data_IF_391496929612
#
_entry.id   IF_391496929612
#
_cell.length_a   1.000
_cell.length_b   1.000
_cell.length_c   1.000
_cell.angle_alpha   90.00
_cell.angle_beta   90.00
_cell.angle_gamma   90.00
#
_symmetry.space_group_name_H-M   'P 1'
#
loop_
_entity.id
_entity.type
_entity.pdbx_description
1 polymer ?
#
# COMPACT_ATOMS: atom_id res chain seq x y z
N UNK A 1 73.77 31.10 -33.92
CA UNK A 1 72.71 31.18 -32.66
C UNK A 1 71.81 31.52 -33.05
N UNK A 2 70.32 30.05 -32.63
CA UNK A 2 69.15 30.34 -32.03
C UNK A 2 68.12 30.02 -33.69
N UNK A 3 67.06 29.39 -33.71
CA UNK A 3 66.33 28.25 -33.13
C UNK A 3 65.88 27.59 -33.85
N UNK A 4 65.90 26.06 -33.21
CA UNK A 4 65.00 24.72 -33.31
C UNK A 4 63.78 25.19 -32.76
N UNK A 5 62.03 24.94 -33.38
CA UNK A 5 60.93 24.97 -32.99
C UNK A 5 60.35 23.34 -33.01
N UNK A 6 60.48 22.89 -32.07
CA UNK A 6 59.92 21.48 -32.05
C UNK A 6 58.62 21.51 -31.76
N UNK A 7 57.83 20.76 -33.15
CA UNK A 7 55.87 20.31 -32.24
C UNK A 7 56.05 19.72 -32.20
N UNK A 8 55.31 19.72 -30.76
CA UNK A 8 54.34 18.82 -30.23
C UNK A 8 53.26 18.41 -30.37
N UNK A 9 52.35 17.09 -30.75
CA UNK A 9 50.94 16.34 -31.17
C UNK A 9 50.75 16.67 -29.88
N UNK A 10 49.63 17.47 -29.60
CA UNK A 10 48.95 17.09 -28.11
C UNK A 10 47.89 15.98 -28.41
N UNK A 11 47.60 15.08 -27.14
CA UNK A 11 47.21 13.92 -26.95
C UNK A 11 45.43 14.19 -26.46
N UNK A 12 44.75 14.40 -27.35
CA UNK A 12 43.45 14.12 -27.50
C UNK A 12 43.46 13.10 -26.29
N UNK A 13 42.66 13.57 -25.17
CA UNK A 13 41.80 12.59 -24.03
C UNK A 13 40.44 12.34 -24.83
N UNK A 14 40.45 11.69 -25.28
CA UNK A 14 39.07 11.04 -25.73
C UNK A 14 38.57 10.49 -24.28
N UNK A 15 37.62 11.20 -23.67
CA UNK A 15 36.48 11.15 -22.46
C UNK A 15 35.64 10.30 -23.09
N UNK A 16 35.68 8.93 -23.19
CA UNK A 16 34.79 7.84 -22.93
C UNK A 16 33.86 8.10 -21.80
N UNK A 17 32.46 8.91 -21.77
CA UNK A 17 31.76 8.26 -21.29
C UNK A 17 30.63 7.57 -21.49
N UNK A 18 31.15 6.78 -20.63
CA UNK A 18 30.70 5.07 -20.47
C UNK A 18 29.00 5.61 -20.23
N UNK A 19 28.02 4.66 -20.93
CA UNK A 19 26.40 5.28 -20.39
C UNK A 19 26.32 4.50 -19.19
N UNK A 20 26.05 4.95 -18.24
CA UNK A 20 25.45 5.20 -17.28
C UNK A 20 23.77 4.17 -17.87
N UNK A 21 23.84 3.18 -17.96
CA UNK A 21 22.80 2.10 -18.09
C UNK A 21 22.36 2.21 -16.99
N UNK A 22 20.88 3.00 -17.35
CA UNK A 22 19.82 2.99 -15.91
C UNK A 22 19.07 1.84 -15.45
N UNK A 23 20.37 0.69 -14.92
CA UNK A 23 19.94 -0.59 -14.81
C UNK A 23 18.83 -0.12 -13.77
N UNK A 24 17.80 -1.17 -13.67
CA UNK A 24 17.02 -1.39 -13.01
C UNK A 24 17.10 -1.85 -11.63
N UNK A 25 17.15 -1.62 -10.33
CA UNK A 25 17.26 -2.49 -9.34
C UNK A 25 16.26 -2.84 -8.22
N UNK A 26 15.70 -3.64 -8.35
CA UNK A 26 14.61 -4.41 -8.11
C UNK A 26 14.79 -5.10 -6.31
N UNK A 27 14.75 -4.68 -5.55
CA UNK A 27 15.02 -5.57 -3.92
C UNK A 27 13.36 -6.39 -3.80
N UNK A 28 13.50 -7.61 -3.79
CA UNK A 28 12.45 -8.08 -3.55
C UNK A 28 12.30 -8.78 -1.93
N UNK A 29 11.12 -8.49 -1.13
CA UNK A 29 10.82 -8.73 0.04
C UNK A 29 9.98 -9.54 0.14
N UNK A 30 10.09 -11.03 1.04
CA UNK A 30 9.25 -11.73 0.98
C UNK A 30 9.67 -12.41 2.43
N UNK A 31 8.46 -12.76 3.21
CA UNK A 31 8.89 -12.91 4.75
C UNK A 31 9.77 -13.99 5.46
N UNK A 32 10.58 -13.51 5.80
CA UNK A 32 11.95 -13.62 6.19
C UNK A 32 12.94 -13.89 5.43
N UNK A 33 13.23 -13.39 3.85
CA UNK A 33 13.73 -13.15 2.85
C UNK A 33 13.97 -12.05 1.96
N UNK A 34 14.85 -11.41 1.76
CA UNK A 34 15.13 -10.53 0.70
C UNK A 34 16.21 -10.56 0.20
N UNK A 35 16.18 -10.52 -1.40
CA UNK A 35 16.94 -10.21 -2.06
C UNK A 35 16.89 -9.28 -3.35
N UNK A 36 17.96 -9.28 -4.43
CA UNK A 36 17.99 -8.37 -5.36
C UNK A 36 17.39 -8.98 -6.36
N UNK A 37 16.61 -8.88 -7.52
CA UNK A 37 15.83 -9.28 -8.69
C UNK A 37 16.99 -8.96 -9.61
N UNK A 38 17.74 -10.40 -10.25
CA UNK A 38 18.89 -9.76 -11.32
C UNK A 38 18.17 -9.54 -12.89
N UNK A 39 18.19 -8.71 -13.46
CA UNK A 39 17.51 -8.08 -15.08
C UNK A 39 16.31 -7.79 -14.79
N UNK A 40 15.58 -7.67 -14.28
CA UNK A 40 14.89 -6.67 -14.16
C UNK A 40 14.24 -5.84 -14.67
N UNK A 41 14.71 -5.29 -16.27
CA UNK A 41 14.42 -4.09 -16.54
C UNK A 41 12.99 -3.45 -17.49
N UNK A 42 12.05 -4.46 -17.09
CA UNK A 42 10.55 -5.02 -17.30
C UNK A 42 9.78 -5.71 -16.26
N UNK A 43 8.66 -4.74 -16.06
CA UNK A 43 7.40 -5.75 -15.23
C UNK A 43 7.55 -7.56 -15.81
N UNK A 44 7.31 -7.55 -17.25
CA UNK A 44 7.36 -8.88 -17.42
C UNK A 44 8.34 -9.81 -17.30
N UNK A 45 9.61 -9.38 -17.04
CA UNK A 45 11.02 -10.06 -16.65
C UNK A 45 10.86 -10.06 -15.49
N UNK A 46 10.71 -9.15 -14.61
CA UNK A 46 10.38 -8.88 -12.72
C UNK A 46 9.29 -10.08 -12.63
N UNK A 47 8.31 -10.33 -12.97
CA UNK A 47 7.00 -11.31 -12.44
C UNK A 47 7.40 -12.93 -12.71
N UNK A 48 8.29 -12.98 -13.60
CA UNK A 48 8.51 -14.61 -14.35
C UNK A 48 9.86 -15.08 -13.94
N UNK A 49 10.42 -14.13 -12.93
CA UNK A 49 11.51 -15.02 -12.24
C UNK A 49 11.10 -16.23 -11.79
N UNK A 50 12.04 -17.13 -12.22
CA UNK A 50 11.75 -18.62 -11.08
C UNK A 50 12.09 -18.27 -9.44
N UNK A 51 12.91 -17.38 -9.40
CA UNK A 51 12.34 -17.12 -7.66
C UNK A 51 11.09 -16.49 -7.04
N UNK A 52 10.31 -16.18 -7.94
CA UNK A 52 8.80 -15.41 -7.32
C UNK A 52 7.93 -16.78 -7.66
N UNK A 53 8.34 -17.87 -7.48
CA UNK A 53 7.68 -18.95 -7.32
C UNK A 53 6.14 -19.16 -6.04
N UNK A 54 5.01 -19.47 -6.42
CA UNK A 54 4.14 -19.44 -5.15
C UNK A 54 3.97 -17.99 -4.71
N UNK A 55 4.01 -16.80 -5.13
CA UNK A 55 3.28 -15.64 -4.95
C UNK A 55 2.19 -15.34 -5.34
N UNK A 56 1.63 -14.72 -3.94
CA UNK A 56 -0.12 -14.32 -4.63
C UNK A 56 0.10 -12.36 -4.90
N UNK A 57 0.26 -12.43 -6.36
CA UNK A 57 0.06 -11.10 -6.97
C UNK A 57 -0.72 -10.03 -6.73
N UNK A 58 -2.14 -10.78 -6.41
CA UNK A 58 -3.20 -9.45 -5.84
C UNK A 58 -2.63 -9.38 -4.49
N UNK A 59 -1.92 -9.67 -3.60
CA UNK A 59 -1.41 -9.15 -2.73
C UNK A 59 0.18 -8.24 -2.68
N UNK A 60 0.63 -8.48 -3.83
CA UNK A 60 2.06 -8.11 -4.37
C UNK A 60 1.95 -7.13 -4.50
N UNK A 61 3.31 -6.20 -3.99
CA UNK A 61 3.26 -4.25 -4.00
C UNK A 61 4.38 -4.44 -3.92
N UNK A 62 4.55 -3.32 -5.49
CA UNK A 62 5.97 -2.65 -5.98
C UNK A 62 5.88 -0.89 -5.32
N UNK A 63 6.95 -0.33 -4.79
CA UNK A 63 7.40 0.72 -4.36
C UNK A 63 8.21 0.98 -4.96
N UNK A 64 8.31 2.30 -4.75
CA UNK A 64 9.54 3.42 -4.93
C UNK A 64 9.85 4.45 -4.04
N UNK A 65 11.38 4.47 -3.64
CA UNK A 65 11.51 5.28 -2.37
C UNK A 65 11.01 6.59 -2.33
N UNK A 66 10.43 7.76 -3.28
CA UNK A 66 10.15 8.82 -3.34
C UNK A 66 8.68 8.88 -3.02
N UNK A 67 8.16 7.38 -3.15
CA UNK A 67 6.74 7.50 -2.99
C UNK A 67 6.58 7.18 -1.29
N UNK A 68 7.39 5.94 -1.24
CA UNK A 68 7.21 5.52 0.21
C UNK A 68 7.31 6.66 1.16
N UNK A 69 8.56 7.90 0.89
CA UNK A 69 8.58 9.07 1.58
C UNK A 69 7.34 9.36 2.07
N UNK A 70 6.51 10.00 0.43
CA UNK A 70 5.31 10.60 0.57
C UNK A 70 3.82 10.16 1.26
N UNK A 71 4.36 8.95 1.31
CA UNK A 71 3.16 7.75 1.88
C UNK A 71 3.45 8.25 3.57
N UNK A 72 4.45 8.36 3.93
CA UNK A 72 4.95 8.02 5.46
C UNK A 72 4.75 9.62 6.04
N UNK A 73 4.72 10.74 4.83
CA UNK A 73 4.56 12.01 5.38
C UNK A 73 2.62 11.83 5.45
N UNK A 74 1.89 11.22 4.46
CA UNK A 74 0.31 11.19 4.84
C UNK A 74 -0.02 10.74 6.07
N UNK A 75 0.67 9.72 6.60
CA UNK A 75 0.63 8.83 7.65
C UNK A 75 0.84 9.92 8.85
N UNK A 76 1.93 10.19 8.58
CA UNK A 76 2.22 11.11 10.08
C UNK A 76 0.83 12.48 10.00
N UNK A 77 0.66 13.11 8.73
CA UNK A 77 -0.46 14.30 8.80
C UNK A 77 -1.95 13.45 9.35
N UNK A 78 -2.03 12.33 8.89
CA UNK A 78 -3.42 11.57 9.23
C UNK A 78 -3.34 11.38 11.05
N UNK A 79 -2.17 11.10 11.40
CA UNK A 79 -1.89 10.69 12.59
C UNK A 79 -2.15 12.45 13.51
N UNK A 80 -1.15 13.24 13.22
CA UNK A 80 -1.93 14.95 13.96
C UNK A 80 -2.96 15.58 13.42
N UNK A 81 -4.26 14.76 12.73
CA UNK A 81 -5.41 15.19 12.70
C UNK A 81 -6.31 14.54 13.49
N UNK A 82 -5.93 13.16 13.93
CA UNK A 82 -6.16 12.61 14.90
C UNK A 82 -6.23 12.73 16.15
N UNK A 83 -5.23 13.49 15.84
CA UNK A 83 -4.51 13.95 17.53
C UNK A 83 -5.07 15.75 17.78
N UNK A 84 -5.55 16.39 16.85
CA UNK A 84 -5.94 17.82 17.02
C UNK A 84 -7.40 17.75 17.01
N UNK A 85 -7.97 15.91 16.65
CA UNK A 85 -9.50 15.64 16.85
C UNK A 85 -9.66 15.66 18.28
N UNK A 86 -8.63 14.51 18.58
CA UNK A 86 -9.00 14.33 20.20
C UNK A 86 -9.04 15.44 20.75
N UNK A 87 -8.10 16.12 21.05
CA UNK A 87 -8.54 18.01 21.98
C UNK A 87 -9.37 18.23 21.82
N UNK A 88 -10.36 17.83 20.84
CA UNK A 88 -11.60 18.80 20.99
C UNK A 88 -12.84 17.84 20.98
N UNK A 89 -13.11 16.44 20.95
CA UNK A 89 -13.80 15.53 21.07
C UNK A 89 -14.10 15.19 22.89
N UNK A 90 -15.09 15.01 22.85
CA UNK A 90 -15.47 14.00 24.42
C UNK A 90 -14.89 12.69 24.49
N UNK A 91 -15.16 12.56 26.32
CA UNK A 91 -14.30 11.19 26.54
C UNK A 91 -14.46 9.92 25.84
N UNK A 92 -15.68 9.59 25.24
CA UNK A 92 -15.50 8.43 24.75
C UNK A 92 -15.08 8.42 23.36
N UNK A 93 -15.76 9.35 22.45
CA UNK A 93 -14.81 9.44 20.93
C UNK A 93 -13.55 9.69 21.04
N UNK A 94 -12.81 10.35 22.82
CA UNK A 94 -11.34 10.58 23.11
C UNK A 94 -10.82 9.17 22.94
N UNK A 95 -10.82 7.71 23.73
CA UNK A 95 -10.91 7.07 23.50
C UNK A 95 -10.83 6.01 21.98
N UNK A 96 -11.85 6.07 21.27
CA UNK A 96 -12.04 5.95 19.93
C UNK A 96 -10.92 6.28 18.88
N UNK A 97 -10.53 7.48 19.03
CA UNK A 97 -9.62 8.46 18.30
C UNK A 97 -8.65 7.48 18.57
N UNK A 98 -8.18 7.69 19.81
CA UNK A 98 -6.63 7.20 20.35
C UNK A 98 -6.42 5.52 19.90
N UNK A 99 -7.43 4.34 19.69
CA UNK A 99 -7.47 3.42 19.96
C UNK A 99 -6.95 3.18 18.35
N UNK A 100 -8.28 3.74 17.24
CA UNK A 100 -8.04 3.84 15.84
C UNK A 100 -6.20 4.56 15.32
N UNK A 101 -6.14 5.89 15.92
CA UNK A 101 -4.35 6.44 16.47
C UNK A 101 -3.40 5.38 16.30
N UNK A 102 -3.62 4.46 17.63
CA UNK A 102 -2.71 3.39 17.49
C UNK A 102 -2.69 2.29 16.04
N UNK A 103 -3.53 2.27 15.54
CA UNK A 103 -3.86 0.98 14.40
C UNK A 103 -2.84 1.68 13.35
N UNK A 104 -2.90 3.41 13.24
CA UNK A 104 -2.93 3.88 11.76
C UNK A 104 -0.96 3.69 12.28
N UNK A 105 -0.98 4.34 13.65
CA UNK A 105 0.69 4.49 14.09
C UNK A 105 1.38 2.56 13.88
N UNK A 106 0.82 1.56 14.36
CA UNK A 106 1.50 0.32 13.83
C UNK A 106 1.80 -0.03 12.13
N UNK A 107 0.92 0.02 11.50
CA UNK A 107 1.28 0.89 9.87
C UNK A 107 2.34 0.78 9.31
N UNK A 108 2.86 -0.52 8.62
CA UNK A 108 4.31 0.07 8.11
C UNK A 108 3.47 0.18 6.24
N UNK A 109 3.92 1.59 6.46
CA UNK A 109 3.37 1.96 5.35
C UNK A 109 4.12 2.50 3.73
N UNK A 110 4.47 1.69 2.16
CA UNK A 110 4.94 1.85 1.18
C UNK A 110 4.38 3.02 0.23
N UNK A 111 5.62 3.11 -0.33
CA UNK A 111 4.68 4.12 -2.04
C UNK A 111 4.03 3.01 -3.18
N UNK A 112 3.51 2.22 -2.83
CA UNK A 112 2.72 1.34 -3.81
C UNK A 112 2.29 2.27 -4.97
N UNK A 113 2.84 1.88 -5.92
CA UNK A 113 2.38 1.33 -7.49
C UNK A 113 1.21 1.12 -7.36
N UNK A 114 0.25 1.64 -8.07
CA UNK A 114 -1.32 0.77 -8.91
C UNK A 114 -0.67 0.50 -10.20
N UNK A 115 0.03 -0.43 -10.38
CA UNK A 115 0.27 -1.06 -11.28
C UNK A 115 -0.05 -2.43 -10.94
N UNK A 116 -0.83 -3.55 -12.29
CA UNK A 116 -0.80 -5.07 -11.98
C UNK A 116 0.00 -5.38 -12.18
N UNK A 117 1.04 -6.54 -11.07
CA UNK A 117 1.91 -7.53 -10.91
C UNK A 117 1.53 -9.05 -11.47
N UNK A 118 0.12 -9.31 -11.63
CA UNK A 118 0.10 -10.56 -12.20
C UNK A 118 0.65 -10.25 -13.34
N UNK A 119 1.44 -11.60 -13.75
CA UNK A 119 2.01 -12.83 -14.75
C UNK A 119 1.18 -12.33 -16.00
N UNK A 120 -0.06 -13.14 -15.78
CA UNK A 120 -0.82 -13.19 -17.08
C UNK A 120 -1.61 -11.85 -17.58
N UNK A 121 -1.93 -10.99 -16.65
CA UNK A 121 -2.26 -9.65 -17.45
C UNK A 121 -0.93 -8.86 -17.34
N UNK A 122 0.04 -8.85 -17.35
CA UNK A 122 1.24 -8.18 -17.48
C UNK A 122 1.81 -8.85 -18.99
N UNK A 123 1.45 -10.12 -19.41
CA UNK A 123 1.77 -10.46 -20.45
C UNK A 123 0.62 -10.28 -21.85
N UNK A 124 -0.78 -10.24 -21.40
CA UNK A 124 -1.38 -10.01 -22.02
C UNK A 124 -1.74 -8.61 -22.88
N UNK A 125 -1.01 -7.82 -22.05
CA UNK A 125 -1.43 -6.02 -22.59
C UNK A 125 -0.07 -5.55 -22.55
N UNK A 126 0.18 -5.22 -23.88
CA UNK A 126 1.32 -4.47 -24.79
C UNK A 126 1.61 -2.89 -23.45
N UNK A 127 0.59 -2.61 -23.05
CA UNK A 127 0.82 -1.52 -21.75
C UNK A 127 1.23 -1.69 -20.52
N UNK A 128 1.13 -3.31 -20.40
CA UNK A 128 1.08 -3.91 -19.00
C UNK A 128 2.83 -3.69 -18.58
N UNK A 129 3.75 -4.33 -19.95
CA UNK A 129 4.97 -4.77 -19.43
C UNK A 129 5.71 -3.28 -19.75
N UNK A 130 5.94 -2.84 -18.73
CA UNK A 130 6.46 -1.22 -18.17
C UNK A 130 7.87 -1.54 -18.38
N UNK A 131 8.83 -0.47 -18.65
CA UNK A 131 10.55 -0.21 -17.87
C UNK A 131 10.18 -0.40 -17.07
N UNK A 132 11.22 -0.49 -16.21
CA UNK A 132 12.02 -0.13 -14.88
C UNK A 132 12.80 0.43 -14.81
N UNK A 133 13.20 1.60 -14.04
CA UNK A 133 14.15 2.65 -14.47
C UNK A 133 14.48 2.87 -12.57
N UNK A 134 15.60 2.98 -12.55
CA UNK A 134 16.06 3.19 -10.69
C UNK A 134 15.47 1.90 -9.82
N UNK A 135 15.30 2.23 -8.64
CA UNK A 135 15.13 1.50 -7.49
C UNK A 135 13.98 1.33 -7.19
N UNK A 136 13.54 0.06 -7.07
CA UNK A 136 12.28 -0.28 -6.74
C UNK A 136 12.52 -0.83 -5.34
N UNK A 137 11.10 -1.39 -4.37
CA UNK A 137 11.05 -2.74 -3.34
C UNK A 137 9.92 -3.27 -3.49
N UNK A 138 9.56 -4.67 -3.92
CA UNK A 138 8.88 -5.42 -4.63
C UNK A 138 8.87 -6.23 -2.91
N UNK A 139 7.59 -5.76 -2.43
CA UNK A 139 6.85 -6.82 -1.82
C UNK A 139 6.05 -8.22 -2.22
N UNK A 140 6.43 -9.01 -1.54
CA UNK A 140 5.50 -10.57 -2.10
C UNK A 140 5.07 -11.29 -0.73
N UNK A 141 3.94 -12.07 -0.63
CA UNK A 141 3.47 -12.89 0.29
C UNK A 141 2.71 -13.80 -0.28
N UNK A 142 2.94 -15.15 0.36
CA UNK A 142 1.79 -16.40 0.57
C UNK A 142 0.58 -15.43 0.29
N UNK A 143 -0.46 -16.44 -0.66
CA UNK A 143 -1.96 -16.19 -0.48
C UNK A 143 -2.36 -15.86 1.37
N UNK A 144 -3.11 -15.36 1.77
CA UNK A 144 -3.44 -14.78 3.10
C UNK A 144 -4.54 -15.86 2.99
N UNK A 145 -5.07 -16.37 4.02
CA UNK A 145 -6.21 -16.71 4.86
C UNK A 145 -7.27 -16.15 5.72
N UNK A 146 -6.81 -14.93 5.85
CA UNK A 146 -6.96 -14.42 6.99
C UNK A 146 -7.75 -12.45 6.17
N UNK A 147 -8.97 -12.19 6.54
CA UNK A 147 -9.15 -10.46 6.43
C UNK A 147 -8.93 -9.91 7.96
N UNK A 148 -8.84 -8.24 7.80
CA UNK A 148 -8.04 -7.36 8.68
C UNK A 148 -9.48 -6.93 9.23
N UNK A 149 -9.55 -6.70 10.25
CA UNK A 149 -11.14 -6.07 10.93
C UNK A 149 -10.15 -4.75 11.26
N UNK A 150 -10.45 -3.22 10.81
CA UNK A 150 -9.29 -2.06 11.52
C UNK A 150 -10.31 -0.77 11.34
N UNK A 151 -10.45 -0.15 12.43
CA UNK A 151 -11.10 1.16 12.75
C UNK A 151 -11.49 1.00 14.03
N UNK A 152 -12.93 2.17 13.52
CA UNK A 152 -13.77 2.15 15.48
C UNK A 152 -14.05 1.17 15.63
N UNK A 153 -13.98 -0.06 16.29
CA UNK A 153 -14.20 -1.22 16.50
C UNK A 153 -13.22 -1.75 17.72
N UNK A 154 -14.14 -2.28 18.59
CA UNK A 154 -13.38 -2.69 20.01
C UNK A 154 -12.13 -3.82 19.65
N UNK A 155 -12.23 -4.75 18.88
CA UNK A 155 -11.42 -5.60 19.06
C UNK A 155 -10.76 -5.85 17.39
N UNK A 156 -10.31 -5.17 16.98
CA UNK A 156 -9.60 -4.80 15.77
C UNK A 156 -8.60 -5.88 15.72
N UNK A 157 -8.59 -6.36 14.09
CA UNK A 157 -7.49 -7.80 14.54
C UNK A 157 -7.40 -8.72 12.82
N UNK A 158 -7.23 -9.89 13.06
CA UNK A 158 -7.21 -10.77 11.81
C UNK A 158 -8.65 -11.64 12.63
N UNK A 159 -9.11 -11.89 11.13
CA UNK A 159 -10.43 -12.68 11.34
C UNK A 159 -10.20 -13.70 10.16
N UNK A 160 -10.57 -15.10 10.24
CA UNK A 160 -10.44 -16.00 9.58
C UNK A 160 -10.97 -15.88 8.34
N UNK A 161 -11.02 -15.80 6.87
CA UNK A 161 -11.14 -15.63 5.99
C UNK A 161 -12.04 -16.85 5.84
N UNK A 162 -13.70 -16.70 5.28
CA UNK A 162 -14.49 -17.81 4.93
C UNK A 162 -15.30 -17.68 3.67
N UNK A 163 -14.83 -18.43 2.87
CA UNK A 163 -15.74 -18.14 1.48
C UNK A 163 -17.22 -18.05 1.22
N UNK A 164 -17.46 -17.08 0.56
CA UNK A 164 -19.09 -16.88 0.55
C UNK A 164 -19.56 -15.51 1.95
N UNK A 165 -18.42 -15.46 2.44
CA UNK A 165 -19.12 -14.83 4.16
C UNK A 165 -18.99 -13.28 3.86
N UNK A 166 -20.35 -12.08 4.08
CA UNK A 166 -20.13 -11.26 3.64
C UNK A 166 -19.99 -10.32 4.53
N UNK A 167 -19.14 -8.98 4.05
CA UNK A 167 -18.86 -8.28 5.01
C UNK A 167 -19.90 -8.28 6.33
N UNK A 168 -20.58 -8.00 5.99
CA UNK A 168 -22.08 -8.18 7.43
C UNK A 168 -21.60 -9.42 8.56
N UNK A 169 -21.21 -10.33 7.90
CA UNK A 169 -21.28 -11.51 8.34
C UNK A 169 -19.92 -11.53 9.33
N UNK A 170 -18.66 -10.37 8.95
CA UNK A 170 -17.48 -10.68 9.27
C UNK A 170 -17.36 -9.51 10.77
N UNK A 171 -18.52 -8.75 10.52
CA UNK A 171 -19.34 -7.71 11.45
C UNK A 171 -20.23 -8.29 12.86
N UNK A 172 -20.52 -9.10 12.47
CA UNK A 172 -21.60 -9.93 13.44
C UNK A 172 -20.67 -9.85 14.97
N UNK A 173 -20.97 -9.64 15.82
CA UNK A 173 -20.62 -9.88 17.03
C UNK A 173 -19.58 -8.98 17.34
N UNK A 174 -19.15 -8.22 16.25
CA UNK A 174 -17.87 -7.20 16.55
C UNK A 174 -19.00 -5.58 17.08
N UNK A 175 -18.19 -5.21 18.23
CA UNK A 175 -18.94 -4.23 18.88
C UNK A 175 -18.09 -2.62 18.27
N UNK A 176 -18.93 -1.87 17.32
CA UNK A 176 -18.52 -0.70 16.90
C UNK A 176 -18.47 0.77 18.40
N UNK A 177 -17.63 1.06 18.48
CA UNK A 177 -16.66 2.27 19.36
C UNK A 177 -17.80 3.50 19.18
N UNK A 178 -17.85 4.56 20.04
CA UNK A 178 -18.44 5.96 19.99
C UNK A 178 -18.04 6.28 18.97
N UNK A 179 -19.03 7.26 17.63
CA UNK A 179 -18.59 7.94 16.47
C UNK A 179 -18.15 7.25 15.55
N UNK A 180 -18.31 5.53 15.60
CA UNK A 180 -18.41 5.08 14.43
C UNK A 180 -19.24 4.69 13.56
N UNK A 181 -19.07 5.04 11.95
CA UNK A 181 -19.83 4.85 10.98
C UNK A 181 -20.48 3.45 11.23
N UNK A 182 -21.98 3.48 11.34
CA UNK A 182 -22.95 2.48 11.36
C UNK A 182 -23.61 1.93 10.07
N UNK A 183 -23.20 2.53 8.90
CA UNK A 183 -24.17 2.09 7.69
C UNK A 183 -23.05 1.49 6.61
N UNK A 184 -22.27 2.37 6.90
CA UNK A 184 -21.05 1.45 5.39
C UNK A 184 -19.72 0.73 6.42
N UNK A 185 -18.64 0.12 5.71
CA UNK A 185 -18.07 0.00 6.15
C UNK A 185 -16.82 -0.22 4.77
N UNK A 186 -15.43 0.21 4.50
CA UNK A 186 -14.92 0.08 3.20
C UNK A 186 -14.23 -1.22 3.31
N UNK A 187 -14.55 -1.66 2.37
CA UNK A 187 -13.31 -3.01 2.16
C UNK A 187 -11.90 -2.38 1.10
N UNK A 188 -11.11 -2.79 1.52
CA UNK A 188 -9.77 -2.42 1.03
C UNK A 188 -9.34 -3.86 0.06
N UNK A 189 -9.15 -4.52 -0.91
CA UNK A 189 -9.01 -5.89 -1.35
C UNK A 189 -7.33 -5.67 -1.60
N UNK A 190 -6.74 -6.62 -1.13
CA UNK A 190 -5.21 -6.48 -1.64
C UNK A 190 -4.73 -5.95 -2.83
N UNK A 191 -5.18 -5.79 -3.83
CA UNK A 191 -4.71 -5.23 -5.00
C UNK A 191 -5.09 -3.48 -4.86
N UNK A 192 -5.09 -3.42 -3.76
CA UNK A 192 -5.46 -1.74 -3.25
C UNK A 192 -7.05 -1.18 -3.61
N UNK A 193 -7.43 -1.68 -4.48
CA UNK A 193 -9.01 -1.59 -4.76
C UNK A 193 -10.05 -0.80 -3.38
N UNK A 194 -10.82 -0.35 -3.64
CA UNK A 194 -11.91 -0.01 -2.71
C UNK A 194 -13.62 -0.08 -3.11
N UNK A 195 -13.56 -0.60 -2.29
CA UNK A 195 -15.42 -0.85 -2.36
C UNK A 195 -15.99 -0.25 -0.99
N UNK A 196 -17.04 0.39 -1.26
CA UNK A 196 -17.94 0.97 0.34
C UNK A 196 -19.23 -0.39 0.72
N UNK A 197 -19.15 -1.34 2.02
CA UNK A 197 -20.14 -2.21 1.51
C UNK A 197 -21.46 -1.34 2.58
N UNK A 198 -22.01 -1.22 2.10
CA UNK A 198 -23.62 -1.09 2.78
C UNK A 198 -23.78 -2.72 3.59
N UNK A 199 -23.86 -1.64 5.18
CA UNK A 199 -24.12 -3.15 6.13
C UNK A 199 -24.89 -3.05 7.53
N UNK A 200 -25.76 -1.82 7.38
CA UNK A 200 -27.12 -1.05 8.10
C UNK A 200 -28.44 -2.66 7.84
N UNK A 201 -28.92 -2.67 8.53
CA UNK A 201 -30.30 -3.33 8.33
C UNK A 201 -31.42 -2.83 7.32
N UNK A 202 -31.21 -1.67 7.05
CA UNK A 202 -31.83 -1.20 5.82
C UNK A 202 -30.82 -0.92 4.41
N UNK A 203 -29.95 -0.70 4.26
CA UNK A 203 -29.05 -0.97 3.33
C UNK A 203 -28.21 -1.79 2.35
N UNK A 204 -28.32 -2.89 3.35
CA UNK A 204 -27.37 -3.89 3.27
C UNK A 204 -27.34 -4.42 2.14
N UNK A 205 -25.92 -5.02 1.72
CA UNK A 205 -25.95 -5.67 0.47
C UNK A 205 -24.89 -6.49 0.11
N UNK A 206 -25.36 -7.59 -0.05
CA UNK A 206 -23.78 -9.27 -0.10
C UNK A 206 -23.07 -8.91 -0.99
N UNK A 207 -22.07 -8.34 -0.09
CA UNK A 207 -20.71 -8.20 -0.85
C UNK A 207 -19.38 -8.88 0.14
N UNK A 208 -18.79 -9.91 -0.82
CA UNK A 208 -17.54 -10.85 -0.36
C UNK A 208 -16.32 -10.29 0.13
N UNK A 209 -15.55 -10.63 1.14
CA UNK A 209 -14.41 -10.10 1.42
C UNK A 209 -12.93 -11.07 0.25
N UNK A 210 -12.48 -10.53 -0.40
CA UNK A 210 -11.51 -11.51 -0.82
C UNK A 210 -10.39 -11.43 0.45
N UNK A 211 -9.68 -12.88 0.39
CA UNK A 211 -8.51 -13.08 1.44
C UNK A 211 -7.78 -12.15 1.38
N UNK A 212 -7.44 -11.63 2.43
CA UNK A 212 -6.07 -10.53 2.66
C UNK A 212 -7.26 -9.20 2.68
N UNK A 213 -8.52 -8.67 2.25
CA UNK A 213 -8.71 -7.58 2.71
C UNK A 213 -8.86 -6.91 3.82
N UNK A 214 -9.27 -5.88 3.88
CA UNK A 214 -9.03 -5.21 5.29
C UNK A 214 -10.34 -4.58 5.15
N UNK A 215 -11.09 -4.69 6.48
CA UNK A 215 -12.06 -4.26 6.06
C UNK A 215 -12.41 -3.21 7.30
N UNK A 216 -12.09 -1.59 6.77
CA UNK A 216 -12.23 -0.59 8.03
C UNK A 216 -14.13 -0.19 7.96
N UNK A 217 -13.71 -0.09 9.52
CA UNK A 217 -15.04 0.49 9.80
C UNK A 217 -14.55 2.20 10.14
N UNK A 218 -14.81 2.86 9.66
CA UNK A 218 -14.50 4.33 9.71
C UNK A 218 -15.39 5.13 11.04
N UNK A 219 -15.09 6.03 11.23
CA UNK A 219 -16.01 7.55 11.47
C UNK A 219 -17.26 7.16 11.15
N UNK A 220 -18.16 7.87 12.00
CA UNK A 220 -19.64 8.36 11.45
C UNK A 220 -19.03 9.87 10.65
N UNK A 221 -19.23 10.02 9.82
CA UNK A 221 -19.35 11.34 8.72
C UNK A 221 -19.65 12.47 9.48
N UNK A 222 -21.09 11.90 10.52
CA UNK A 222 -21.70 13.09 11.43
C UNK A 222 -21.42 13.61 12.49
N UNK A 223 -19.83 12.76 12.77
CA UNK A 223 -19.64 12.61 14.75
C UNK A 223 -17.81 13.60 14.15
N UNK A 224 -17.55 13.34 12.84
CA UNK A 224 -16.09 14.10 12.13
C UNK A 224 -16.38 15.70 11.96
N UNK A 225 -15.14 16.36 12.73
CA UNK A 225 -15.94 18.24 12.83
C UNK A 225 -15.74 18.32 11.05
N UNK A 226 -15.55 19.44 10.72
CA UNK A 226 -15.65 20.22 9.40
C UNK A 226 -14.24 20.39 8.98
N UNK A 227 -13.23 20.47 10.29
CA UNK A 227 -11.80 21.00 9.53
C UNK A 227 -11.27 19.37 9.20
N UNK A 228 -12.17 18.14 9.86
CA UNK A 228 -11.43 17.16 9.25
C UNK A 228 -11.98 16.73 8.67
N UNK A 229 -12.71 17.54 7.76
CA UNK A 229 -13.51 16.62 6.30
C UNK A 229 -11.94 15.43 5.63
N UNK A 230 -12.60 14.43 5.19
CA UNK A 230 -11.42 13.72 4.23
C UNK A 230 -10.95 12.81 5.15
N UNK A 231 -10.84 12.83 6.40
CA UNK A 231 -10.11 11.98 7.41
C UNK A 231 -10.01 10.64 7.16
N UNK A 232 -11.58 10.06 7.03
CA UNK A 232 -11.72 8.49 6.78
C UNK A 232 -11.01 8.51 4.92
N UNK A 233 -11.02 9.23 3.85
CA UNK A 233 -10.70 9.20 3.03
C UNK A 233 -9.27 8.73 3.06
N UNK A 234 -8.78 10.05 3.55
CA UNK A 234 -6.81 9.76 3.75
C UNK A 234 -6.51 8.64 4.61
N UNK A 235 -7.29 8.25 5.68
CA UNK A 235 -7.16 6.86 6.26
C UNK A 235 -7.17 5.57 5.26
N UNK A 236 -7.77 5.52 3.94
CA UNK A 236 -8.05 4.45 3.42
C UNK A 236 -7.68 4.14 2.57
N UNK A 237 -6.90 5.93 2.07
CA UNK A 237 -5.71 5.82 0.93
C UNK A 237 -4.29 5.52 1.83
N UNK A 238 -4.11 5.42 2.86
CA UNK A 238 -3.15 4.84 3.60
C UNK A 238 -3.40 3.01 3.38
N UNK A 239 -4.21 3.10 4.13
CA UNK A 239 -4.46 1.17 4.08
C UNK A 239 -4.44 0.84 2.76
N UNK A 240 -4.81 1.46 1.71
CA UNK A 240 -4.42 0.59 -0.03
C UNK A 240 -2.51 0.66 0.20
N UNK A 241 -2.24 1.38 0.66
CA UNK A 241 -0.81 1.02 0.73
C UNK A 241 0.34 0.67 1.75
N UNK A 242 -0.15 -0.32 2.03
CA UNK A 242 0.18 -1.27 3.18
C UNK A 242 1.33 -2.29 2.85
N UNK A 243 2.30 -2.71 3.58
CA UNK A 243 2.51 -3.70 3.21
C UNK A 243 1.64 -4.88 3.90
N UNK A 244 1.96 -5.94 2.31
CA UNK A 244 0.76 -6.98 2.65
C UNK A 244 1.50 -8.32 4.02
N UNK A 245 0.36 -8.84 4.46
CA UNK A 245 0.94 -9.72 5.49
C UNK A 245 1.46 -10.51 5.29
#
# INVERSE_FOLDING_TARGET
>A
MNRLRKWLPGVGLSLFSLPALCASVVTVHQPGKTWSAGQADTLSRLVTQPQLNNVWWQGAVIATPSATRRAQQTQQQVLASLSAWQNRADDERIATIRAVATQIRSLRIVGRQFISLDPDAVRTDARGDRSLEGRYDLWVSPASRTVTLMGAVATPGKLAWRPGASIRDYLQGQLRLAGADRNNVTVIDPDGSTVVAPVAYWNARHIEAEPGAVLWVGFDPRAVPDDFTGLNEQIVALLTRRIPD
#
